data_IF_179141764974
#
_entry.id   IF_179141764974
#
_cell.length_a   1.000
_cell.length_b   1.000
_cell.length_c   1.000
_cell.angle_alpha   90.00
_cell.angle_beta   90.00
_cell.angle_gamma   90.00
#
_symmetry.space_group_name_H-M   'P 1'
#
loop_
_entity.id
_entity.type
_entity.pdbx_description
1 polymer ?
#
# COMPACT_ATOMS: atom_id res chain seq x y z
N UNK A 1 15.75 14.09 -8.15
CA UNK A 1 15.74 12.69 -8.13
C UNK A 1 13.61 11.78 -8.85
N UNK A 2 13.67 11.40 -9.36
CA UNK A 2 12.77 10.81 -9.68
C UNK A 2 11.81 10.26 -8.57
N UNK A 3 10.55 10.92 -8.69
CA UNK A 3 9.10 9.96 -7.94
C UNK A 3 9.21 8.84 -8.09
N UNK A 4 9.07 8.09 -7.31
CA UNK A 4 8.35 6.69 -7.18
C UNK A 4 6.82 7.03 -6.98
N UNK A 5 5.99 7.99 -6.61
CA UNK A 5 5.38 8.14 -6.33
C UNK A 5 4.46 9.84 -6.12
N UNK A 6 3.78 10.70 -6.81
CA UNK A 6 3.47 12.18 -6.70
C UNK A 6 1.83 12.02 -6.45
N UNK A 7 1.62 12.05 -5.39
CA UNK A 7 -0.17 12.74 -5.13
C UNK A 7 0.23 14.04 -5.05
N UNK A 8 -1.42 14.91 -5.71
CA UNK A 8 -1.27 15.98 -5.50
C UNK A 8 -2.84 16.43 -5.74
N UNK A 9 -3.23 17.13 -4.80
CA UNK A 9 -4.07 17.97 -4.27
C UNK A 9 -5.88 16.56 -4.19
N UNK A 10 -5.28 15.33 -3.93
CA UNK A 10 -6.38 14.68 -3.57
C UNK A 10 -7.49 15.52 -2.86
N UNK A 11 -8.57 15.34 -3.11
CA UNK A 11 -10.12 15.41 -2.24
C UNK A 11 -10.70 14.32 -2.65
N UNK A 12 -11.01 13.71 -1.35
CA UNK A 12 -12.57 12.60 -1.24
C UNK A 12 -13.09 12.96 -0.61
N UNK A 13 -14.54 13.23 -0.88
CA UNK A 13 -15.74 14.08 -0.30
C UNK A 13 -17.05 13.03 -0.90
N UNK A 14 -17.42 12.23 0.08
CA UNK A 14 -18.71 11.73 0.30
C UNK A 14 -20.10 12.31 1.05
N UNK A 15 -20.12 13.01 -0.47
CA UNK A 15 -21.93 13.75 0.31
C UNK A 15 -21.52 14.82 0.67
N UNK A 16 -21.68 15.24 2.00
CA UNK A 16 -21.18 16.46 2.92
C UNK A 16 -19.94 16.32 3.58
N UNK A 17 -19.73 14.56 3.54
CA UNK A 17 -18.62 14.69 4.41
C UNK A 17 -16.97 14.96 3.40
N UNK A 18 -16.30 15.71 3.72
CA UNK A 18 -14.78 15.58 3.43
C UNK A 18 -13.80 14.33 4.34
N UNK A 19 -13.73 13.45 3.52
CA UNK A 19 -12.71 12.30 4.38
C UNK A 19 -10.92 13.10 4.23
N UNK A 20 -10.76 13.25 2.79
CA UNK A 20 -9.82 13.31 2.93
C UNK A 20 -9.56 15.08 1.55
N UNK A 21 -8.89 15.93 2.03
CA UNK A 21 -9.08 17.60 1.57
C UNK A 21 -7.43 17.86 1.26
N UNK A 22 -7.43 17.54 0.25
CA UNK A 22 -6.39 18.54 -0.35
C UNK A 22 -4.85 18.06 0.33
N UNK A 23 -5.24 16.30 -0.45
CA UNK A 23 -3.48 16.02 0.36
C UNK A 23 -2.53 15.78 -1.06
N UNK A 24 -1.12 16.36 -0.78
CA UNK A 24 -0.30 16.11 -1.13
C UNK A 24 0.81 15.39 -0.93
N UNK A 25 1.42 14.76 -1.61
CA UNK A 25 2.55 13.80 -1.16
C UNK A 25 3.61 13.59 -2.29
N UNK A 26 4.78 13.66 -1.84
CA UNK A 26 5.89 12.74 -2.59
C UNK A 26 6.88 11.87 -2.01
N UNK A 27 7.03 10.91 -2.94
CA UNK A 27 7.35 9.59 -2.37
C UNK A 27 8.77 9.47 -3.07
N UNK A 28 10.21 8.98 -2.77
CA UNK A 28 11.26 8.90 -3.54
C UNK A 28 11.98 7.52 -3.09
N UNK A 29 12.54 6.77 -4.38
CA UNK A 29 12.77 5.78 -4.66
C UNK A 29 13.71 5.55 -3.20
N UNK A 30 12.92 3.89 -2.78
CA UNK A 30 13.96 3.10 -1.41
C UNK A 30 13.78 3.76 -0.09
N UNK A 31 12.92 4.53 -0.31
CA UNK A 31 11.86 5.06 1.48
C UNK A 31 11.28 4.53 1.79
N UNK A 32 10.96 4.05 2.99
CA UNK A 32 10.25 3.87 3.89
C UNK A 32 9.52 5.30 4.70
N UNK A 33 8.43 5.44 3.60
CA UNK A 33 7.13 6.30 4.25
C UNK A 33 6.49 6.03 5.26
N UNK A 34 5.95 6.60 6.48
CA UNK A 34 4.66 6.48 7.08
C UNK A 34 3.90 7.37 6.84
N UNK A 35 2.29 7.04 6.69
CA UNK A 35 1.18 8.25 6.77
C UNK A 35 0.50 7.49 8.17
N UNK A 36 0.67 8.90 8.70
CA UNK A 36 0.05 8.68 10.43
C UNK A 36 -1.35 10.08 10.66
N UNK A 37 -1.43 9.54 11.66
CA UNK A 37 -2.88 10.27 12.31
C UNK A 37 -3.94 9.44 13.19
N UNK A 38 -4.99 10.34 13.62
CA UNK A 38 -5.85 10.35 14.63
C UNK A 38 -6.60 9.13 14.20
N UNK A 39 -7.70 8.24 14.83
CA UNK A 39 -8.46 6.69 14.59
C UNK A 39 -9.51 8.59 13.43
N UNK A 40 -9.93 8.02 11.90
CA UNK A 40 -10.89 8.66 11.39
C UNK A 40 -9.95 10.05 10.57
N UNK A 41 -9.02 10.18 11.16
CA UNK A 41 -7.70 11.16 9.98
C UNK A 41 -7.71 10.89 8.60
N UNK A 42 -8.29 10.22 7.81
CA UNK A 42 -8.15 9.96 6.56
C UNK A 42 -7.51 9.21 6.21
N UNK A 43 -6.51 8.72 6.81
CA UNK A 43 -5.46 7.57 6.10
C UNK A 43 -6.25 6.82 5.03
N UNK A 44 -6.53 5.53 5.35
CA UNK A 44 -7.19 4.15 4.62
C UNK A 44 -8.17 4.94 3.49
N UNK A 45 -8.57 6.10 3.43
CA UNK A 45 -9.50 6.71 2.13
C UNK A 45 -8.13 6.64 1.24
N UNK A 46 -7.25 7.63 1.80
CA UNK A 46 -6.11 8.03 1.32
C UNK A 46 -5.17 6.92 0.27
N UNK A 47 -5.55 6.33 0.65
CA UNK A 47 -4.93 4.73 0.19
C UNK A 47 -5.78 3.98 -0.91
N UNK A 48 -7.00 4.18 -0.40
CA UNK A 48 -8.08 3.48 -1.16
C UNK A 48 -8.24 4.22 -2.43
N UNK A 49 -7.76 5.96 -2.30
CA UNK A 49 -7.65 6.70 -3.68
C UNK A 49 -6.36 6.73 -4.32
N UNK A 50 -5.13 6.54 -3.93
CA UNK A 50 -4.17 6.06 -4.81
C UNK A 50 -4.16 4.70 -5.14
N UNK A 51 -5.01 3.63 -4.27
CA UNK A 51 -5.12 1.99 -5.32
C UNK A 51 -6.25 1.93 -6.53
N UNK A 52 -7.11 2.99 -6.44
CA UNK A 52 -7.87 2.75 -6.85
C UNK A 52 -9.08 2.10 -6.64
N UNK A 53 -9.45 1.68 -5.44
CA UNK A 53 -10.59 1.50 -5.00
C UNK A 53 -11.99 2.72 -4.68
N UNK A 54 -11.00 3.52 -4.51
CA UNK A 54 -11.51 4.89 -4.48
C UNK A 54 -11.29 5.92 -5.79
N UNK A 55 -12.17 6.32 -6.16
CA UNK A 55 -11.91 7.35 -7.25
C UNK A 55 -12.32 9.11 -6.60
N UNK A 56 -11.28 9.38 -6.59
CA UNK A 56 -11.30 10.60 -5.80
C UNK A 56 -12.00 11.80 -6.32
N UNK A 57 -12.34 12.97 -5.73
CA UNK A 57 -14.02 13.93 -5.96
C UNK A 57 -12.50 14.83 -6.94
N UNK A 58 -11.30 15.13 -6.56
CA UNK A 58 -10.39 15.98 -7.03
C UNK A 58 -8.87 15.34 -6.70
N UNK A 59 -8.32 15.63 -7.92
CA UNK A 59 -6.55 16.07 -7.84
C UNK A 59 -5.90 14.38 -8.58
N UNK A 60 -5.03 14.10 -8.33
CA UNK A 60 -4.20 13.05 -9.47
C UNK A 60 -2.99 12.36 -8.65
N UNK A 61 -2.76 11.49 -9.16
CA UNK A 61 -1.71 10.45 -8.59
C UNK A 61 -0.99 10.16 -10.04
N UNK A 62 0.15 10.36 -9.70
CA UNK A 62 1.40 9.85 -10.89
C UNK A 62 2.10 8.66 -10.05
N UNK A 63 2.35 7.43 -10.53
CA UNK A 63 3.71 6.41 -10.31
C UNK A 63 4.67 6.34 -11.40
N UNK A 64 5.54 6.55 -11.39
CA UNK A 64 7.17 6.34 -11.68
C UNK A 64 6.61 6.90 -13.18
N UNK A 65 5.84 8.58 -12.55
CA UNK A 65 5.99 9.73 -13.70
C UNK A 65 4.58 9.68 -15.00
N UNK A 66 3.76 8.46 -14.59
CA UNK A 66 2.68 8.12 -15.36
C UNK A 66 1.59 8.43 -14.30
N UNK A 67 0.47 8.72 -14.76
CA UNK A 67 -0.98 9.16 -14.17
C UNK A 67 -1.50 8.21 -14.43
N UNK A 68 -2.22 7.42 -12.98
CA UNK A 68 -2.99 6.43 -12.51
C UNK A 68 -4.27 6.89 -12.15
N UNK A 69 -4.58 7.78 -11.25
CA UNK A 69 -5.40 8.74 -10.90
C UNK A 69 -6.04 10.15 -11.31
N UNK A 70 -6.69 10.43 -11.68
CA UNK A 70 -6.97 12.02 -12.26
C UNK A 70 -8.53 12.40 -12.41
N UNK A 71 -8.61 13.10 -11.43
CA UNK A 71 -10.06 13.31 -11.50
C UNK A 71 -10.30 15.12 -11.35
N UNK A 72 -11.60 15.45 -11.34
CA UNK A 72 -12.29 16.93 -10.92
C UNK A 72 -13.60 16.86 -10.83
N UNK A 73 -14.03 17.34 -9.65
CA UNK A 73 -15.73 17.34 -9.55
C UNK A 73 -16.46 17.96 -10.59
N UNK A 74 -17.68 16.62 -10.74
CA UNK A 74 -18.63 17.29 -11.96
C UNK A 74 -19.82 16.87 -11.15
N UNK A 75 -20.94 17.37 -12.14
CA UNK A 75 -21.71 17.78 -12.21
C UNK A 75 -22.76 17.97 -10.50
N UNK A 76 -23.23 17.47 -9.91
CA UNK A 76 -23.81 18.08 -8.37
C UNK A 76 -22.48 18.46 -7.31
N UNK A 77 -21.44 17.12 -7.26
CA UNK A 77 -20.23 17.34 -7.15
C UNK A 77 -19.49 18.89 -7.36
N UNK A 78 -19.85 19.39 -8.61
CA UNK A 78 -18.69 20.80 -8.60
C UNK A 78 -19.67 22.05 -8.08
N UNK A 79 -20.75 21.93 -7.62
CA UNK A 79 -21.52 22.58 -6.59
C UNK A 79 -20.55 22.61 -5.36
N UNK A 80 -21.17 21.58 -4.88
CA UNK A 80 -20.71 21.37 -3.08
C UNK A 80 -19.42 20.91 -3.17
N UNK A 81 -18.22 20.66 -4.11
CA UNK A 81 -17.26 20.48 -3.90
C UNK A 81 -16.01 21.88 -2.56
N UNK A 82 -15.83 21.09 -1.49
CA UNK A 82 -14.91 21.98 -0.44
C UNK A 82 -13.91 21.71 -0.14
N UNK A 83 -12.96 21.46 -1.77
CA UNK A 83 -11.40 21.58 -1.67
C UNK A 83 -10.80 23.22 -2.41
N UNK A 84 -9.61 23.21 -2.50
CA UNK A 84 -8.74 24.01 -3.23
C UNK A 84 -8.77 24.27 -4.56
N UNK A 85 -8.24 22.80 -5.25
CA UNK A 85 -7.42 23.41 -6.48
C UNK A 85 -8.04 22.55 -7.44
N UNK A 86 -9.86 22.72 -7.91
CA UNK A 86 -10.45 21.99 -8.77
C UNK A 86 -9.71 22.15 -10.39
N UNK A 87 -9.59 23.29 -10.44
CA UNK A 87 -9.67 24.26 -11.82
C UNK A 87 -8.36 23.83 -12.43
N UNK A 88 -7.24 23.27 -11.56
CA UNK A 88 -5.96 22.43 -12.44
C UNK A 88 -6.44 21.30 -13.22
N UNK A 89 -7.57 20.71 -12.66
CA UNK A 89 -7.58 19.60 -13.53
C UNK A 89 -8.43 19.17 -14.63
N UNK A 90 -9.13 20.42 -14.44
CA UNK A 90 -10.19 20.62 -15.14
C UNK A 90 -9.99 20.55 -17.18
N UNK A 91 -9.00 20.80 -17.38
CA UNK A 91 -8.81 20.72 -18.60
C UNK A 91 -7.79 19.38 -18.75
N UNK A 92 -7.46 18.47 -17.75
CA UNK A 92 -6.96 17.18 -18.48
C UNK A 92 -7.77 15.85 -18.40
N UNK A 93 -7.23 14.75 -19.27
CA UNK A 93 -8.25 13.64 -18.80
C UNK A 93 -8.50 13.00 -17.88
N UNK A 94 -9.26 12.90 -17.89
CA UNK A 94 -10.03 11.76 -16.27
C UNK A 94 -8.77 10.52 -16.53
N UNK A 95 -8.20 9.71 -15.69
CA UNK A 95 -7.95 9.09 -15.54
C UNK A 95 -7.98 7.62 -14.33
N UNK A 96 -8.77 6.91 -14.32
CA UNK A 96 -8.92 5.98 -12.82
C UNK A 96 -8.88 4.68 -13.60
N UNK A 97 -7.99 4.33 -12.88
CA UNK A 97 -7.47 2.92 -12.97
C UNK A 97 -7.73 1.70 -12.02
N UNK A 98 -8.94 0.72 -12.03
CA UNK A 98 -8.50 -0.53 -11.30
C UNK A 98 -7.66 -1.17 -10.35
N UNK A 99 -7.78 -1.70 -8.86
CA UNK A 99 -6.75 -1.83 -7.95
C UNK A 99 -6.07 -2.89 -8.94
N UNK A 100 -6.40 -3.58 -9.71
CA UNK A 100 -5.99 -4.63 -10.77
C UNK A 100 -5.09 -4.38 -11.60
N UNK A 101 -5.22 -2.82 -12.85
CA UNK A 101 -4.25 -2.32 -13.13
C UNK A 101 -3.47 -1.52 -12.46
N UNK A 102 -3.75 -0.87 -11.39
CA UNK A 102 -2.03 -0.61 -10.13
C UNK A 102 -1.60 -1.36 -9.78
N UNK A 103 -2.18 -2.73 -9.75
CA UNK A 103 -1.13 -3.92 -9.18
C UNK A 103 -0.29 -4.48 -10.33
N UNK A 104 -0.76 -4.52 -11.15
CA UNK A 104 0.42 -4.48 -12.74
C UNK A 104 1.38 -4.01 -13.22
N UNK A 105 1.02 -2.54 -12.44
CA UNK A 105 2.39 -0.94 -12.67
C UNK A 105 2.89 -1.36 -11.58
N UNK A 106 2.84 -1.80 -10.56
CA UNK A 106 4.31 -2.25 -9.51
C UNK A 106 4.19 -1.85 -8.50
N UNK A 107 2.50 -1.56 -8.50
CA UNK A 107 1.77 -1.30 -7.06
C UNK A 107 1.56 -2.28 -6.22
N UNK A 108 1.89 -3.00 -5.27
CA UNK A 108 1.59 -3.99 -4.34
C UNK A 108 0.85 -3.43 -2.54
N UNK A 109 -0.15 -4.09 -2.76
CA UNK A 109 -0.85 -3.37 -1.06
C UNK A 109 -1.67 -4.81 -0.30
N UNK A 110 -1.42 -4.64 1.20
CA UNK A 110 -1.76 -5.23 1.86
C UNK A 110 -3.18 -4.83 2.46
N UNK A 111 -3.73 -5.24 3.29
CA UNK A 111 -5.33 -4.64 3.61
C UNK A 111 -5.37 -5.10 5.17
N UNK A 112 -5.92 -4.18 5.97
CA UNK A 112 -6.06 -4.21 7.79
C UNK A 112 -6.63 -5.75 7.59
N UNK A 113 -7.74 -6.27 6.79
CA UNK A 113 -8.22 -7.22 7.34
C UNK A 113 -7.04 -8.27 6.40
N UNK A 114 -6.64 -9.48 6.06
CA UNK A 114 -6.04 -10.39 6.00
C UNK A 114 -6.40 -10.55 5.35
N UNK A 115 -6.62 -10.95 3.92
CA UNK A 115 -6.74 -11.35 2.20
C UNK A 115 -6.22 -12.39 1.70
N UNK A 116 -6.36 -14.12 2.56
CA UNK A 116 -5.75 -14.98 1.79
C UNK A 116 -6.57 -15.86 1.25
N UNK A 117 -6.30 -16.76 0.41
CA UNK A 117 -6.84 -17.92 0.16
C UNK A 117 -7.22 -19.30 1.68
N UNK A 118 -7.79 -18.97 2.10
CA UNK A 118 -8.44 -19.69 3.46
C UNK A 118 -7.75 -20.68 3.67
N UNK A 119 -8.29 -21.44 2.48
CA UNK A 119 -8.27 -22.74 2.13
C UNK A 119 -7.71 -23.30 1.32
N UNK A 120 -6.31 -23.36 1.48
CA UNK A 120 -5.37 -23.36 0.53
C UNK A 120 -4.11 -23.34 1.38
N UNK A 121 -2.98 -24.00 1.26
CA UNK A 121 -1.80 -23.91 2.14
C UNK A 121 -1.14 -22.69 1.61
N UNK A 122 0.18 -22.89 2.81
CA UNK A 122 0.78 -21.41 2.78
C UNK A 122 1.43 -21.03 1.31
N UNK A 123 1.99 -22.16 1.06
CA UNK A 123 3.04 -22.69 -0.70
C UNK A 123 2.07 -22.33 -1.66
N UNK A 124 0.54 -22.16 -1.31
CA UNK A 124 -0.17 -22.41 -3.21
C UNK A 124 -0.69 -20.88 -2.73
N UNK A 125 -0.99 -20.39 -1.44
CA UNK A 125 -1.42 -18.64 -1.39
C UNK A 125 -0.02 -17.99 -2.26
N UNK A 126 1.07 -17.81 -2.08
CA UNK A 126 2.38 -17.55 -2.60
C UNK A 126 2.31 -18.30 -4.42
N UNK A 127 1.84 -19.23 -4.25
CA UNK A 127 3.10 -19.87 -5.84
C UNK A 127 1.75 -19.27 -7.00
N UNK A 128 0.07 -19.09 -6.17
CA UNK A 128 -1.10 -18.76 -7.15
C UNK A 128 -0.86 -17.26 -7.59
N UNK A 129 -0.09 -16.06 -6.63
CA UNK A 129 0.40 -15.16 -6.63
C UNK A 129 1.64 -14.67 -7.79
N UNK A 130 2.41 -15.63 -7.42
CA UNK A 130 3.50 -15.57 -9.14
C UNK A 130 2.89 -16.19 -10.26
N UNK A 131 1.77 -16.83 -10.05
CA UNK A 131 1.21 -17.18 -11.70
C UNK A 131 0.44 -16.13 -11.79
N UNK A 132 -0.03 -15.41 -11.14
CA UNK A 132 -0.95 -13.94 -11.43
C UNK A 132 -0.18 -13.64 -12.36
N UNK A 133 0.94 -13.31 -12.03
CA UNK A 133 1.60 -11.93 -12.96
C UNK A 133 2.48 -12.70 -13.80
N UNK A 134 2.81 -13.90 -13.55
CA UNK A 134 3.40 -14.67 -15.12
C UNK A 134 1.98 -15.13 -16.10
N UNK A 135 0.89 -15.36 -15.98
CA UNK A 135 0.09 -15.23 -17.38
C UNK A 135 -0.20 -14.31 -17.62
N UNK A 136 0.29 -12.93 -17.24
CA UNK A 136 0.19 -11.66 -18.19
C UNK A 136 1.29 -11.39 -19.07
N UNK A 137 2.72 -11.75 -18.60
CA UNK A 137 3.28 -11.70 -19.41
C UNK A 137 3.53 -12.57 -20.53
N UNK A 138 3.12 -13.94 -19.84
CA UNK A 138 2.88 -15.62 -21.10
C UNK A 138 2.16 -14.50 -22.28
N UNK A 139 0.94 -14.61 -21.97
CA UNK A 139 0.09 -13.58 -23.03
C UNK A 139 0.49 -13.28 -24.26
N UNK A 140 1.28 -12.08 -23.71
CA UNK A 140 1.61 -10.51 -24.43
C UNK A 140 3.31 -11.48 -25.25
N UNK A 141 3.55 -12.63 -24.46
CA UNK A 141 4.54 -12.80 -25.20
C UNK A 141 4.29 -14.19 -26.15
N UNK A 142 3.09 -14.96 -26.06
CA UNK A 142 2.12 -16.25 -27.05
C UNK A 142 1.89 -15.22 -28.15
N UNK A 143 1.29 -14.49 -28.06
CA UNK A 143 1.05 -13.22 -29.42
C UNK A 143 1.96 -12.94 -30.38
N UNK A 144 3.51 -12.73 -29.88
CA UNK A 144 4.62 -12.75 -30.47
C UNK A 144 5.05 -13.91 -31.39
N UNK A 145 4.62 -15.14 -31.21
CA UNK A 145 5.48 -16.42 -31.43
C UNK A 145 4.52 -17.55 -32.31
N UNK A 146 4.68 -17.49 -33.54
CA UNK A 146 4.03 -18.78 -33.99
C UNK A 146 4.82 -20.07 -33.09
N UNK A 147 3.59 -21.26 -33.13
CA UNK A 147 4.46 -22.36 -32.10
C UNK A 147 5.31 -23.49 -32.62
N UNK A 148 6.82 -23.43 -31.95
CA UNK A 148 6.85 -24.95 -31.95
C UNK A 148 6.88 -25.61 -30.55
N UNK A 149 7.59 -26.69 -30.72
CA UNK A 149 7.92 -27.65 -29.15
C UNK A 149 9.16 -26.57 -28.22
N UNK A 150 9.53 -25.79 -28.69
CA UNK A 150 9.95 -24.58 -27.52
C UNK A 150 9.24 -24.27 -26.18
N UNK A 151 8.12 -24.20 -26.72
CA UNK A 151 7.37 -23.28 -25.77
C UNK A 151 6.88 -24.64 -24.60
N UNK A 152 6.88 -25.80 -24.87
CA UNK A 152 7.44 -26.93 -23.66
C UNK A 152 8.62 -26.61 -22.31
N UNK A 153 9.77 -26.17 -23.22
CA UNK A 153 10.78 -26.15 -22.85
C UNK A 153 10.76 -24.59 -21.48
N UNK A 154 10.17 -23.47 -22.22
CA UNK A 154 10.11 -22.67 -22.00
C UNK A 154 8.92 -22.43 -20.95
N UNK A 155 7.68 -23.10 -20.54
CA UNK A 155 7.02 -23.48 -19.55
C UNK A 155 7.65 -24.22 -18.61
N UNK A 156 8.17 -25.33 -18.84
CA UNK A 156 9.20 -25.69 -17.64
C UNK A 156 9.85 -24.77 -17.00
N UNK A 157 11.09 -23.95 -17.85
CA UNK A 157 11.72 -23.27 -17.25
C UNK A 157 11.03 -22.32 -16.38
N UNK A 158 9.98 -21.86 -16.91
CA UNK A 158 9.38 -20.53 -15.88
C UNK A 158 8.23 -21.20 -14.77
N UNK A 159 7.58 -22.50 -14.65
CA UNK A 159 7.31 -22.91 -13.74
C UNK A 159 8.17 -23.41 -12.42
N UNK A 160 9.33 -23.74 -12.88
CA UNK A 160 10.84 -24.02 -11.83
C UNK A 160 10.69 -22.47 -12.00
N UNK A 161 10.81 -21.44 -11.83
CA UNK A 161 11.34 -20.35 -11.44
C UNK A 161 10.30 -19.59 -10.53
N UNK A 162 9.13 -20.19 -11.12
CA UNK A 162 7.90 -19.55 -9.93
C UNK A 162 7.90 -19.96 -8.64
N UNK A 163 8.37 -21.46 -9.03
CA UNK A 163 8.61 -22.47 -7.86
C UNK A 163 9.63 -22.10 -6.83
N UNK A 164 10.92 -21.61 -7.31
CA UNK A 164 11.92 -21.12 -6.52
C UNK A 164 12.02 -19.68 -5.62
N UNK A 165 11.10 -18.96 -6.60
CA UNK A 165 10.60 -17.99 -5.89
C UNK A 165 9.73 -17.89 -4.79
N UNK A 166 8.75 -18.74 -4.98
CA UNK A 166 7.78 -19.08 -4.20
C UNK A 166 8.21 -19.79 -2.95
N UNK A 167 9.65 -20.63 -2.69
CA UNK A 167 10.32 -20.88 -2.16
C UNK A 167 11.20 -19.77 -0.74
N UNK A 168 11.80 -19.24 -2.15
CA UNK A 168 12.64 -18.20 -1.47
C UNK A 168 12.06 -16.72 -0.42
N UNK A 169 10.26 -16.40 -1.11
CA UNK A 169 10.18 -15.20 -0.44
C UNK A 169 9.31 -16.05 1.22
N UNK A 170 9.07 -17.17 0.81
CA UNK A 170 8.52 -18.23 2.08
C UNK A 170 9.80 -18.30 3.22
N UNK A 171 10.98 -18.24 2.76
CA UNK A 171 11.81 -18.67 3.55
C UNK A 171 12.54 -17.17 4.19
N UNK A 172 12.08 -16.09 3.37
CA UNK A 172 12.87 -14.47 3.81
C UNK A 172 11.54 -14.20 5.01
N UNK A 173 10.40 -14.85 4.74
CA UNK A 173 9.44 -13.98 5.69
C UNK A 173 9.46 -15.45 6.49
N UNK A 174 10.49 -16.48 6.90
CA UNK A 174 10.47 -17.18 7.73
C UNK A 174 9.27 -18.02 8.15
N UNK A 175 8.45 -18.47 7.14
CA UNK A 175 7.07 -19.29 6.93
C UNK A 175 7.10 -20.93 6.17
N UNK A 176 8.70 -21.03 5.74
CA UNK A 176 8.80 -22.39 5.06
C UNK A 176 8.51 -23.61 5.26
N UNK A 177 8.57 -23.75 7.12
CA UNK A 177 8.50 -25.31 7.20
C UNK A 177 6.85 -25.28 7.71
N UNK A 178 5.74 -24.19 7.42
CA UNK A 178 4.61 -24.28 7.82
C UNK A 178 3.94 -23.95 5.92
N UNK A 179 4.92 -24.21 5.09
CA UNK A 179 4.47 -24.20 3.80
C UNK A 179 3.35 -25.30 3.04
N UNK A 180 3.54 -26.09 4.28
CA UNK A 180 2.36 -27.77 3.76
C UNK A 180 0.82 -27.04 4.32
N UNK A 181 1.04 -26.50 5.80
CA UNK A 181 -0.19 -26.15 6.58
C UNK A 181 -1.51 -25.28 5.84
N UNK A 182 -2.61 -25.56 6.18
CA UNK A 182 -3.67 -24.95 5.83
C UNK A 182 -3.62 -23.07 5.99
N UNK A 183 -3.43 -21.74 5.24
CA UNK A 183 -3.11 -20.71 5.95
C UNK A 183 -3.83 -20.08 6.88
N UNK A 184 -5.40 -20.49 6.98
CA UNK A 184 -6.05 -20.37 8.20
C UNK A 184 -5.41 -20.57 9.42
N UNK A 185 -5.17 -21.97 9.17
CA UNK A 185 -4.30 -22.46 10.80
C UNK A 185 -3.33 -21.77 11.21
N UNK A 186 -2.30 -20.61 10.10
CA UNK A 186 -1.38 -20.23 10.91
C UNK A 186 -1.75 -19.14 12.09
N UNK A 187 -0.70 -18.66 12.99
CA UNK A 187 -0.89 -18.14 13.75
C UNK A 187 -0.90 -16.75 13.17
N UNK A 188 -1.85 -15.95 13.71
CA UNK A 188 -2.19 -13.86 13.03
C UNK A 188 -0.81 -13.41 12.57
N UNK A 189 0.39 -13.16 13.35
CA UNK A 189 1.68 -12.55 12.52
C UNK A 189 2.09 -13.13 11.15
N UNK A 190 1.88 -14.90 11.35
CA UNK A 190 2.59 -15.65 10.35
C UNK A 190 1.26 -15.45 9.43
N UNK A 191 -0.11 -15.35 9.51
CA UNK A 191 -0.66 -14.90 7.97
C UNK A 191 -0.35 -13.68 7.49
N UNK A 192 -0.10 -12.42 8.19
CA UNK A 192 0.62 -11.30 7.89
C UNK A 192 1.61 -11.55 6.86
N UNK A 193 2.16 -12.11 7.54
CA UNK A 193 3.90 -12.77 6.96
C UNK A 193 3.38 -13.10 5.51
N UNK A 194 2.56 -14.01 5.56
CA UNK A 194 2.12 -14.77 4.34
C UNK A 194 1.36 -13.53 3.15
N UNK A 195 0.70 -12.68 3.78
CA UNK A 195 -0.07 -11.93 2.41
C UNK A 195 0.91 -10.37 2.72
N UNK A 196 2.08 -10.43 3.49
CA UNK A 196 3.24 -9.57 2.60
C UNK A 196 3.90 -10.38 1.61
N UNK A 197 4.12 -11.88 1.68
CA UNK A 197 4.62 -12.62 0.63
C UNK A 197 3.96 -12.81 -0.49
N UNK A 198 2.90 -12.44 -0.68
CA UNK A 198 1.91 -12.85 -1.95
C UNK A 198 2.21 -11.73 -2.23
N UNK A 199 1.99 -10.15 -1.52
CA UNK A 199 1.99 -9.00 -2.31
C UNK A 199 4.00 -8.85 -2.98
N UNK A 200 5.05 -9.68 -2.16
CA UNK A 200 5.95 -9.33 -3.22
C UNK A 200 6.09 -10.12 -3.92
N UNK A 201 5.34 -11.25 -4.44
CA UNK A 201 5.30 -12.59 -5.24
C UNK A 201 4.67 -11.38 -6.85
N UNK A 202 4.32 -10.33 -6.58
CA UNK A 202 3.86 -9.36 -7.93
C UNK A 202 5.00 -8.86 -8.74
N UNK A 203 6.13 -8.58 -7.89
CA UNK A 203 7.34 -7.70 -8.10
C UNK A 203 6.68 -5.94 -8.01
N UNK A 204 6.62 -5.76 -6.98
CA UNK A 204 5.69 -4.58 -6.89
C UNK A 204 7.09 -3.15 -6.90
N UNK A 205 7.32 -2.37 -7.34
CA UNK A 205 7.68 -0.85 -6.75
C UNK A 205 7.67 -0.79 -5.61
N UNK A 206 6.26 -0.18 -5.43
CA UNK A 206 5.70 0.10 -4.08
C UNK A 206 4.96 -0.76 -3.37
N UNK A 207 5.15 -1.01 -2.38
CA UNK A 207 4.57 -1.63 -1.76
C UNK A 207 3.87 -0.82 -0.36
N UNK A 208 2.46 -0.99 -0.17
CA UNK A 208 1.74 -0.34 0.69
C UNK A 208 1.42 -1.29 1.85
N UNK A 209 1.40 -0.84 3.27
CA UNK A 209 1.30 -1.74 4.24
C UNK A 209 0.02 -1.02 4.63
N UNK A 210 -1.05 -1.60 5.16
CA UNK A 210 -1.88 -0.97 5.44
C UNK A 210 -2.03 -1.37 7.21
N UNK A 211 -1.64 -0.81 8.22
CA UNK A 211 -1.91 -1.33 9.64
C UNK A 211 -1.38 -2.51 10.00
N UNK A 212 0.40 -2.90 8.92
CA UNK A 212 0.28 -4.23 9.69
C UNK A 212 0.99 -4.97 10.75
N UNK A 213 1.24 -4.11 11.53
CA UNK A 213 1.44 -4.61 13.22
C UNK A 213 -0.02 -4.80 13.63
N UNK A 214 -1.37 -4.41 13.28
CA UNK A 214 -2.45 -4.56 14.37
C UNK A 214 -2.87 -5.60 14.67
N UNK A 215 -2.56 -6.02 16.23
CA UNK A 215 -3.23 -7.21 16.90
C UNK A 215 -1.40 -8.53 17.47
N UNK A 216 -0.53 -7.68 17.18
CA UNK A 216 0.70 -7.86 16.59
C UNK A 216 1.32 -7.69 18.64
N UNK A 217 2.06 -8.87 19.18
CA UNK A 217 2.46 -7.93 20.79
C UNK A 217 3.88 -7.66 20.26
N UNK A 218 4.53 -6.85 21.19
CA UNK A 218 5.57 -6.08 20.39
C UNK A 218 7.00 -6.63 20.13
N UNK A 219 7.05 -8.09 20.55
CA UNK A 219 8.35 -8.49 20.12
C UNK A 219 7.86 -8.91 18.52
N UNK A 220 6.62 -9.33 18.19
CA UNK A 220 6.30 -10.00 16.67
C UNK A 220 6.46 -8.05 16.16
N UNK A 221 6.05 -7.06 16.28
CA UNK A 221 6.00 -6.02 16.18
C UNK A 221 7.44 -5.32 15.46
N UNK A 222 8.49 -5.78 16.84
CA UNK A 222 9.64 -5.13 16.38
C UNK A 222 10.15 -6.16 15.28
N UNK A 223 10.15 -7.48 14.90
CA UNK A 223 10.57 -8.28 14.38
C UNK A 223 9.88 -8.36 12.73
N UNK A 224 8.56 -7.31 12.20
CA UNK A 224 8.14 -7.24 11.77
C UNK A 224 8.56 -6.07 10.83
N UNK A 225 9.35 -5.28 12.11
CA UNK A 225 10.06 -4.13 11.46
C UNK A 225 11.23 -3.95 10.89
N UNK A 226 12.20 -5.41 11.33
CA UNK A 226 13.21 -5.81 10.92
C UNK A 226 12.79 -6.51 9.64
N UNK A 227 12.02 -7.20 9.24
CA UNK A 227 11.40 -8.21 8.50
C UNK A 227 11.22 -6.38 6.94
N UNK A 228 10.10 -5.37 7.65
CA UNK A 228 10.40 -4.17 6.48
C UNK A 228 11.63 -3.51 5.78
N UNK A 229 12.47 -3.38 6.71
CA UNK A 229 13.64 -3.17 6.20
C UNK A 229 14.48 -3.88 5.65
N UNK A 230 14.37 -5.56 5.46
CA UNK A 230 15.00 -6.29 4.84
C UNK A 230 14.42 -6.56 3.32
N UNK A 231 13.22 -6.64 3.38
CA UNK A 231 12.68 -6.63 1.93
C UNK A 231 12.69 -5.28 1.27
N UNK A 232 13.08 -4.28 2.22
CA UNK A 232 12.99 -2.87 1.26
C UNK A 232 14.05 -2.98 0.36
N UNK A 233 15.34 -3.66 1.14
CA UNK A 233 16.58 -3.46 0.69
C UNK A 233 17.04 -4.50 -0.17
N UNK A 234 16.66 -5.72 0.29
CA UNK A 234 16.71 -7.19 -0.86
C UNK A 234 16.17 -6.97 -2.17
N UNK A 235 14.23 -6.33 -2.23
CA UNK A 235 14.31 -6.23 -3.49
C UNK A 235 14.33 -4.66 -3.75
N UNK A 236 15.06 -3.77 -3.16
CA UNK A 236 14.75 -2.24 -4.12
C UNK A 236 13.46 -1.51 -4.03
N UNK A 237 12.62 -1.94 -2.91
CA UNK A 237 11.58 -1.59 -2.76
C UNK A 237 11.40 -0.25 -2.07
N UNK A 238 9.88 0.94 -2.69
CA UNK A 238 9.69 1.97 -1.71
C UNK A 238 8.59 1.40 -0.74
N UNK A 239 8.48 1.65 0.03
CA UNK A 239 7.46 1.18 1.23
C UNK A 239 6.59 2.56 1.96
N UNK A 240 5.19 2.42 2.04
CA UNK A 240 4.38 3.37 2.18
C UNK A 240 3.41 2.37 3.21
N UNK A 241 3.45 3.35 4.71
CA UNK A 241 3.10 2.52 5.73
C UNK A 241 1.70 3.28 6.65
N UNK A 242 0.53 3.30 6.04
CA UNK A 242 -0.41 3.39 7.56
C UNK A 242 0.13 2.77 8.76
N UNK A 243 0.18 3.45 9.59
CA UNK A 243 0.06 3.01 10.98
C UNK A 243 -0.36 4.13 12.22
N UNK A 244 -0.61 3.74 13.41
CA UNK A 244 -0.80 4.43 14.67
C UNK A 244 -0.22 4.24 16.34
N UNK A 245 0.98 3.34 15.73
CA UNK A 245 1.63 2.88 16.69
C UNK A 245 2.83 3.64 16.55
N UNK A 246 3.05 4.83 17.28
CA UNK A 246 4.08 5.34 16.90
C UNK A 246 5.65 5.18 17.10
N UNK A 247 5.63 4.09 18.07
CA UNK A 247 7.01 3.61 18.54
C UNK A 247 7.69 2.94 16.96
N UNK A 248 6.50 2.01 16.49
CA UNK A 248 7.18 1.53 14.84
C UNK A 248 7.21 2.39 14.09
N UNK A 249 6.36 3.66 13.78
CA UNK A 249 6.65 4.28 12.93
C UNK A 249 7.96 5.37 12.61
N UNK A 250 8.27 5.34 14.30
CA UNK A 250 9.49 6.29 14.67
C UNK A 250 10.70 5.35 14.43
N UNK A 251 10.83 4.39 14.73
CA UNK A 251 11.62 3.35 14.27
C UNK A 251 12.25 3.29 13.11
N UNK A 252 10.71 3.09 11.90
CA UNK A 252 11.00 2.34 10.54
C UNK A 252 11.05 3.39 9.76
N UNK A 253 10.65 4.39 10.09
CA UNK A 253 10.63 5.46 8.50
C UNK A 253 11.42 6.19 8.53
N UNK A 254 11.71 6.53 7.61
CA UNK A 254 12.88 7.70 6.66
C UNK A 254 12.02 9.19 6.72
N UNK A 255 11.06 9.11 6.59
CA UNK A 255 9.87 10.19 6.53
C UNK A 255 8.49 10.18 6.90
N UNK A 256 7.75 10.94 7.54
CA UNK A 256 6.69 10.41 8.02
C UNK A 256 5.37 12.13 7.56
N UNK A 257 4.74 11.42 7.08
CA UNK A 257 3.44 12.13 6.79
C UNK A 257 2.14 12.43 7.97
N UNK A 258 1.28 13.65 8.21
CA UNK A 258 0.87 13.47 9.57
C UNK A 258 -0.74 13.93 8.70
N UNK A 259 -1.78 13.30 8.79
CA UNK A 259 -3.02 14.06 8.74
C UNK A 259 -3.79 13.84 9.93
N UNK A 260 -4.49 15.24 9.97
CA UNK A 260 -5.31 15.54 10.87
C UNK A 260 -6.88 15.82 10.63
N UNK A 261 -7.86 15.30 10.78
CA UNK A 261 -9.49 15.40 9.65
C UNK A 261 -9.02 15.91 8.44
N UNK A 262 -8.65 14.76 8.10
CA UNK A 262 -8.62 14.87 6.19
C UNK A 262 -7.00 15.75 5.65
N UNK A 263 -6.77 16.71 6.48
CA UNK A 263 -5.90 17.48 6.12
C UNK A 263 -4.65 17.00 6.31
N UNK A 264 -3.45 17.41 4.93
CA UNK A 264 -1.99 17.46 6.15
C UNK A 264 -1.75 18.76 7.17
N UNK A 265 -1.21 17.84 8.02
CA UNK A 265 -0.43 18.73 9.18
C UNK A 265 0.71 19.14 9.38
N UNK A 266 1.46 17.57 8.97
CA UNK A 266 3.25 17.77 9.23
C UNK A 266 3.67 17.05 7.94
N UNK A 267 4.47 17.08 7.50
CA UNK A 267 5.42 16.19 7.26
C UNK A 267 7.19 16.41 7.66
N UNK A 268 7.95 15.68 8.30
CA UNK A 268 9.59 15.66 8.23
C UNK A 268 9.76 13.97 8.75
N UNK A 269 10.79 14.15 9.25
CA UNK A 269 12.17 13.03 9.80
C UNK A 269 11.02 12.81 11.20
N UNK A 270 11.54 11.50 11.77
CA UNK A 270 10.52 11.13 13.20
C UNK A 270 11.25 12.21 14.46
N UNK A 271 12.17 12.74 14.19
CA UNK A 271 13.10 13.27 15.29
C UNK A 271 11.52 14.67 15.29
N UNK A 272 11.42 15.44 13.84
CA UNK A 272 11.15 16.59 13.88
C UNK A 272 9.30 16.38 13.76
N UNK A 273 9.05 15.49 13.53
CA UNK A 273 7.19 14.92 13.48
C UNK A 273 6.87 14.63 14.98
N UNK A 274 8.11 14.05 16.07
CA UNK A 274 8.06 13.59 17.43
C UNK A 274 8.33 15.28 17.91
N UNK A 275 8.53 16.32 17.91
CA UNK A 275 8.98 17.16 18.66
C UNK A 275 8.06 18.68 18.39
N UNK A 276 7.26 18.38 17.08
CA UNK A 276 5.94 19.16 16.85
C UNK A 276 4.78 19.45 17.38
N UNK A 277 4.70 20.61 17.92
CA UNK A 277 3.50 20.89 19.02
C UNK A 277 2.60 20.84 17.96
N UNK A 278 2.12 20.91 17.16
CA UNK A 278 0.78 20.54 16.26
C UNK A 278 0.66 19.34 16.16
N UNK A 279 1.71 18.37 16.07
CA UNK A 279 1.35 16.86 15.71
C UNK A 279 1.14 16.17 17.25
N UNK A 280 1.85 16.99 18.32
CA UNK A 280 1.35 16.51 19.97
C UNK A 280 0.14 16.75 20.07
N UNK A 281 -0.15 18.07 19.88
CA UNK A 281 -1.64 18.36 20.46
C UNK A 281 -2.93 17.57 19.50
N UNK A 282 -2.93 17.20 18.21
CA UNK A 282 -3.57 16.47 17.52
C UNK A 282 -3.33 15.17 18.15
N UNK A 283 -2.56 14.63 18.70
CA UNK A 283 -2.53 13.38 19.23
C UNK A 283 -3.36 13.28 21.35
N UNK A 284 -2.85 14.42 21.65
CA UNK A 284 -3.02 14.66 23.31
C UNK A 284 -4.73 14.77 23.30
N UNK A 285 -4.75 15.76 22.34
CA UNK A 285 -6.30 16.56 22.36
C UNK A 285 -7.63 15.24 22.49
N UNK A 286 -7.03 13.71 22.22
CA UNK A 286 -8.44 12.90 21.95
C UNK A 286 -8.55 12.07 23.59
N UNK A 287 -7.25 12.00 23.77
CA UNK A 287 -7.35 11.70 25.84
C UNK A 287 -8.36 11.73 26.80
N UNK A 288 -8.42 13.71 25.92
CA UNK A 288 -9.64 14.23 27.39
C UNK A 288 -11.06 13.90 26.57
N UNK A 289 -11.12 13.97 25.67
CA UNK A 289 -12.69 13.99 25.12
C UNK A 289 -13.70 12.58 25.25
N UNK A 290 -12.91 11.65 26.28
CA UNK A 290 -12.94 10.37 26.42
C UNK A 290 -13.54 9.51 27.44
N UNK A 291 -13.21 10.51 28.95
CA UNK A 291 -13.82 10.28 30.34
C UNK A 291 -14.50 11.07 30.90
N UNK A 292 -15.50 11.36 30.40
CA UNK A 292 -16.68 12.45 31.15
C UNK A 292 -18.07 11.96 30.82
N UNK A 293 -18.45 10.81 31.02
CA UNK A 293 -20.02 10.94 31.38
C UNK A 293 -20.53 9.25 31.99
N UNK A 294 -20.61 9.08 33.19
CA UNK A 294 -20.90 8.58 34.24
C UNK A 294 -22.42 7.56 33.98
#
# INVERSE_FOLDING_TARGET
STRVLHVEHITMQFGGVVAVNDLSMDIYPGEIVALIGPNGAGKTTAFNCITGVYEPTNGRVDFMGEPIVCNHPRGKMKKSYAGAESERYLSLPTVSYTPDKITKRGIARTFQNIRLFKSETVYNNVLTACHAEADYNIFQSLWRLKVGPKWLTKYYYQEKALREKTEELLKIMGIWEQRDMIAVNLPYGQQRKLEIARALATDPKLLLLDEPAAGMNPEETLALMDLIREIRDRFDLTVLIIEHHMDLVMNVSDRIFVLNFGKPLAEGTPAEIQSNPEVIEAYLGKEDDGDGDA
#
